data_IF_558097286512
#
_entry.id   IF_558097286512
#
_cell.length_a   1.000
_cell.length_b   1.000
_cell.length_c   1.000
_cell.angle_alpha   90.00
_cell.angle_beta   90.00
_cell.angle_gamma   90.00
#
_symmetry.space_group_name_H-M   'P 1'
#
loop_
_entity.id
_entity.type
_entity.pdbx_description
1 polymer ?
#
# COMPACT_ATOMS: atom_id res chain seq x y z
N UNK A 1 -8.35 3.73 11.89
CA UNK A 1 -7.24 3.22 12.73
C UNK A 1 -7.29 1.32 12.45
N UNK A 2 -5.95 0.63 12.22
CA UNK A 2 -6.04 -0.38 12.04
C UNK A 2 -6.23 -1.17 13.44
N UNK A 3 -6.72 -2.56 13.77
CA UNK A 3 -7.08 -3.00 14.79
C UNK A 3 -6.13 -3.49 15.79
N UNK A 4 -4.61 -4.25 14.83
CA UNK A 4 -3.92 -4.91 15.35
C UNK A 4 -2.61 -3.70 15.68
N UNK A 5 -2.12 -3.40 14.66
CA UNK A 5 -0.86 -2.12 14.98
C UNK A 5 -1.30 -0.91 15.38
N UNK A 6 -2.80 -0.62 15.84
CA UNK A 6 -3.39 0.85 16.32
C UNK A 6 -2.62 2.14 15.47
N UNK A 7 -3.08 1.32 13.21
CA UNK A 7 -2.16 2.29 12.70
C UNK A 7 -3.06 3.12 12.14
N UNK A 8 -2.84 4.97 12.34
CA UNK A 8 -4.18 5.29 11.42
C UNK A 8 -4.04 5.19 9.84
N UNK A 9 -5.65 5.34 9.36
CA UNK A 9 -5.65 5.34 8.29
C UNK A 9 -5.56 6.90 7.35
N UNK A 10 -5.28 6.92 6.86
CA UNK A 10 -4.64 8.48 6.12
C UNK A 10 -5.14 8.55 4.94
N UNK A 11 -5.44 9.24 4.14
CA UNK A 11 -5.43 9.54 2.55
C UNK A 11 -4.03 9.19 2.48
N UNK A 12 -3.73 8.12 0.72
CA UNK A 12 -2.63 8.13 0.49
C UNK A 12 -1.67 9.57 -0.13
N UNK A 13 -2.48 10.45 -0.54
CA UNK A 13 -1.60 11.69 -1.16
C UNK A 13 -0.95 12.38 0.30
N UNK A 14 -2.14 12.31 1.75
CA UNK A 14 -1.47 13.29 2.75
C UNK A 14 -0.12 12.36 3.24
N UNK A 15 -0.50 11.09 3.66
CA UNK A 15 0.90 10.20 3.58
C UNK A 15 1.91 10.34 2.88
N UNK A 16 1.87 10.17 1.65
CA UNK A 16 2.67 10.90 0.51
C UNK A 16 3.81 11.74 1.17
N UNK A 17 3.02 13.24 1.18
CA UNK A 17 3.22 14.17 1.81
C UNK A 17 3.98 14.19 2.80
N UNK A 18 3.43 13.68 4.18
CA UNK A 18 4.08 13.18 5.20
C UNK A 18 5.41 12.58 5.20
N UNK A 19 5.81 11.45 3.97
CA UNK A 19 6.65 11.00 3.90
C UNK A 19 7.59 11.79 3.04
N UNK A 20 7.39 12.60 2.19
CA UNK A 20 8.41 13.59 1.69
C UNK A 20 8.84 14.87 2.52
N UNK A 21 8.31 15.02 3.15
CA UNK A 21 8.73 15.84 4.02
C UNK A 21 9.82 15.65 4.99
N UNK A 22 9.30 13.91 5.56
CA UNK A 22 10.19 13.16 6.34
C UNK A 22 11.65 13.16 5.83
N UNK A 23 11.56 12.95 4.46
CA UNK A 23 12.79 12.32 3.78
C UNK A 23 13.58 13.68 3.35
N UNK A 24 12.73 15.39 2.77
CA UNK A 24 13.85 15.86 2.82
C UNK A 24 14.35 17.01 3.94
N UNK A 25 13.53 16.85 5.71
CA UNK A 25 13.82 16.99 6.31
C UNK A 25 15.09 16.47 7.62
N UNK A 26 14.61 14.76 7.40
CA UNK A 26 15.05 14.64 8.24
C UNK A 26 16.96 13.79 8.71
N UNK A 27 17.33 14.76 7.35
CA UNK A 27 19.00 14.78 7.47
C UNK A 27 19.83 13.08 7.13
N UNK A 28 20.38 12.86 7.61
CA UNK A 28 21.34 11.40 6.87
C UNK A 28 20.47 10.00 7.28
N UNK A 29 20.23 9.90 8.34
CA UNK A 29 19.65 9.06 9.65
C UNK A 29 17.97 8.65 8.97
N UNK A 30 18.05 9.93 8.49
CA UNK A 30 15.74 10.01 7.83
C UNK A 30 15.64 8.31 7.62
N UNK A 31 15.75 7.65 6.79
CA UNK A 31 15.40 6.51 6.29
C UNK A 31 16.29 5.56 7.30
N UNK A 32 16.93 5.06 8.01
CA UNK A 32 16.79 4.47 9.18
C UNK A 32 15.75 4.44 10.21
N UNK A 33 15.27 5.70 11.00
CA UNK A 33 14.27 5.58 11.36
C UNK A 33 12.91 5.80 10.56
N UNK A 34 12.75 6.21 9.52
CA UNK A 34 11.67 5.80 8.64
C UNK A 34 12.00 5.38 7.32
N UNK A 35 12.51 3.81 7.58
CA UNK A 35 12.41 2.83 6.29
C UNK A 35 11.51 3.43 5.10
N UNK A 36 10.49 3.93 4.81
CA UNK A 36 9.77 3.83 3.85
C UNK A 36 10.01 4.84 2.97
N UNK A 37 11.19 5.77 3.42
CA UNK A 37 12.10 6.85 2.74
C UNK A 37 12.76 6.34 1.52
N UNK A 38 13.23 5.04 1.98
CA UNK A 38 13.93 3.76 0.76
C UNK A 38 13.40 3.85 -0.41
N UNK A 39 11.90 4.06 -0.21
CA UNK A 39 10.82 3.54 -1.65
C UNK A 39 10.31 4.51 -1.62
N UNK A 40 11.01 5.77 -1.75
CA UNK A 40 10.58 7.02 -2.04
C UNK A 40 9.86 6.89 -4.06
N UNK A 41 10.80 6.81 -4.44
CA UNK A 41 10.43 6.73 -5.70
C UNK A 41 9.27 6.05 -6.56
N UNK A 42 9.40 4.90 -5.54
CA UNK A 42 8.20 3.89 -6.15
C UNK A 42 6.41 4.52 -5.66
N UNK A 43 6.43 5.38 -4.55
CA UNK A 43 5.28 5.95 -3.87
C UNK A 43 5.31 6.82 -4.84
N UNK A 44 6.15 7.83 -5.23
CA UNK A 44 6.11 9.17 -5.95
C UNK A 44 5.13 8.61 -7.65
N UNK A 45 5.52 7.38 -7.96
CA UNK A 45 5.21 7.09 -9.10
C UNK A 45 3.93 7.15 -8.48
N UNK A 46 2.85 5.86 -8.29
CA UNK A 46 1.76 5.88 -7.63
C UNK A 46 1.44 7.22 -7.11
N UNK A 47 1.79 8.14 -6.60
CA UNK A 47 1.20 9.87 -6.42
C UNK A 47 0.43 10.07 -7.72
N UNK A 48 1.84 10.47 -8.75
CA UNK A 48 1.40 11.19 -9.93
C UNK A 48 0.10 10.32 -10.30
N UNK A 49 0.17 8.80 -10.34
CA UNK A 49 -0.78 8.34 -11.28
C UNK A 49 -2.35 8.68 -10.38
N UNK A 50 -2.25 8.88 -9.33
CA UNK A 50 -3.07 8.76 -8.63
C UNK A 50 -3.77 10.24 -8.93
N UNK A 51 -2.68 11.33 -9.10
CA UNK A 51 -3.08 12.91 -9.37
C UNK A 51 -3.78 12.83 -10.84
N UNK A 52 -3.26 11.98 -11.84
CA UNK A 52 -3.25 12.07 -13.43
C UNK A 52 -4.94 11.95 -13.52
N UNK A 53 -5.39 10.45 -12.41
CA UNK A 53 -6.19 10.16 -12.66
C UNK A 53 -8.10 10.81 -11.96
N UNK A 54 -7.15 11.29 -11.01
CA UNK A 54 -8.04 12.34 -10.47
C UNK A 54 -8.31 13.64 -11.15
N UNK A 55 -7.07 14.22 -11.83
CA UNK A 55 -7.57 15.37 -12.37
C UNK A 55 -8.37 15.08 -14.05
N UNK A 56 -8.53 13.78 -14.09
CA UNK A 56 -9.12 13.83 -15.93
C UNK A 56 -10.62 13.59 -15.52
N UNK A 57 -11.42 13.58 -14.03
CA UNK A 57 -12.34 13.01 -13.83
C UNK A 57 -12.60 12.10 -14.18
N UNK A 58 -12.21 10.92 -14.98
CA UNK A 58 -12.52 9.60 -15.56
C UNK A 58 -13.03 8.85 -14.57
N UNK A 59 -12.62 9.01 -13.33
CA UNK A 59 -12.16 7.44 -12.82
C UNK A 59 -12.17 7.97 -10.86
N UNK A 60 -12.96 7.31 -10.34
CA UNK A 60 -12.53 7.31 -9.23
C UNK A 60 -11.72 5.70 -8.77
N UNK A 61 -10.40 5.88 -8.14
CA UNK A 61 -9.35 4.54 -8.00
C UNK A 61 -10.28 4.07 -7.01
N UNK A 62 -10.64 2.85 -6.83
CA UNK A 62 -10.20 1.94 -5.99
C UNK A 62 -8.94 1.69 -5.05
N UNK A 63 -8.14 1.48 -5.73
CA UNK A 63 -6.81 1.61 -5.35
C UNK A 63 -6.04 2.90 -5.04
N UNK A 64 -5.37 2.96 -3.61
CA UNK A 64 -4.41 3.98 -3.29
C UNK A 64 -3.33 4.58 -3.69
N UNK A 65 -2.80 3.82 -4.92
CA UNK A 65 -1.36 4.51 -5.77
C UNK A 65 -2.23 4.99 -6.98
N UNK A 66 -3.25 4.98 -7.36
CA UNK A 66 -3.87 5.49 -8.62
C UNK A 66 -3.78 3.96 -9.52
N UNK A 67 -3.01 2.86 -9.24
CA UNK A 67 -3.21 1.48 -10.34
C UNK A 67 -4.59 1.14 -11.07
N UNK A 68 -4.12 0.93 -11.96
CA UNK A 68 -5.71 0.55 -13.06
C UNK A 68 -6.70 -0.31 -12.39
N UNK A 69 -7.58 -0.38 -12.14
CA UNK A 69 -8.87 -2.08 -11.87
C UNK A 69 -8.48 -2.66 -13.16
N UNK A 70 -8.15 -3.77 -12.61
CA UNK A 70 -7.99 -5.14 -13.41
C UNK A 70 -8.98 -5.84 -13.68
N UNK A 71 -9.78 -6.58 -14.62
CA UNK A 71 -10.96 -7.05 -15.00
C UNK A 71 -10.39 -8.56 -14.85
N UNK A 72 -11.00 -9.17 -13.70
CA UNK A 72 -10.45 -10.47 -13.80
C UNK A 72 -11.09 -11.44 -14.31
N UNK A 73 -12.45 -11.48 -14.84
CA UNK A 73 -13.80 -12.22 -15.32
C UNK A 73 -13.08 -13.35 -16.15
N UNK A 74 -11.91 -13.29 -17.49
CA UNK A 74 -11.50 -14.26 -17.97
C UNK A 74 -10.77 -15.37 -17.12
N UNK A 75 -9.97 -15.10 -16.45
CA UNK A 75 -9.01 -15.89 -15.58
C UNK A 75 -9.68 -16.39 -14.07
N UNK A 76 -10.83 -15.86 -13.90
CA UNK A 76 -11.48 -16.79 -13.01
C UNK A 76 -12.79 -17.87 -14.10
N UNK A 77 -13.15 -17.40 -15.43
CA UNK A 77 -13.84 -18.20 -15.82
C UNK A 77 -12.80 -19.55 -16.31
N UNK A 78 -11.77 -19.44 -16.58
CA UNK A 78 -10.86 -20.77 -16.96
C UNK A 78 -9.73 -20.68 -15.79
N UNK A 79 -9.96 -20.45 -14.80
CA UNK A 79 -9.14 -21.61 -13.31
C UNK A 79 -10.26 -21.88 -12.42
N UNK A 80 -9.99 -22.90 -12.30
CA UNK A 80 -10.78 -23.42 -11.09
C UNK A 80 -10.19 -22.96 -9.56
N UNK A 81 -8.39 -22.94 -9.96
CA UNK A 81 -8.47 -22.32 -8.72
C UNK A 81 -8.45 -20.94 -8.10
N UNK A 82 -8.63 -20.13 -9.29
CA UNK A 82 -9.03 -18.81 -8.77
C UNK A 82 -10.69 -18.59 -8.71
N UNK A 83 -11.42 -19.33 -9.20
CA UNK A 83 -12.80 -19.42 -8.77
C UNK A 83 -13.07 -19.86 -6.93
N UNK A 84 -11.65 -20.94 -6.78
CA UNK A 84 -11.93 -21.81 -5.66
C UNK A 84 -11.41 -20.42 -4.42
N UNK A 85 -10.36 -19.66 -4.86
CA UNK A 85 -9.61 -19.03 -3.81
C UNK A 85 -10.35 -18.06 -3.10
N UNK A 86 -10.19 -18.24 -1.85
CA UNK A 86 -10.58 -17.56 -0.82
C UNK A 86 -10.42 -16.12 -0.75
N UNK A 87 -11.52 -15.33 -0.91
CA UNK A 87 -10.68 -13.91 0.10
C UNK A 87 -9.86 -13.71 1.17
N UNK A 88 -9.16 -12.78 1.22
CA UNK A 88 -8.19 -12.77 2.45
C UNK A 88 -8.92 -12.35 3.18
N UNK A 89 -8.54 -12.85 4.90
CA UNK A 89 -9.44 -11.95 6.03
C UNK A 89 -8.43 -11.96 7.31
N UNK A 90 -8.84 -11.65 7.96
CA UNK A 90 -8.27 -10.81 8.99
C UNK A 90 -7.08 -11.70 9.96
N UNK A 91 -7.72 -13.50 9.71
CA UNK A 91 -6.78 -14.51 10.32
C UNK A 91 -5.49 -14.35 9.23
N UNK A 92 -5.34 -14.64 7.81
CA UNK A 92 -4.54 -13.95 6.81
C UNK A 92 -3.57 -12.67 7.47
N UNK A 93 -4.03 -11.86 7.66
CA UNK A 93 -3.06 -11.17 8.40
C UNK A 93 -2.46 -11.27 9.51
N UNK A 94 -3.23 -12.21 10.36
CA UNK A 94 -2.23 -12.56 11.57
C UNK A 94 -1.36 -13.42 11.08
N UNK A 95 -1.54 -14.42 9.96
CA UNK A 95 -0.57 -15.29 9.97
C UNK A 95 0.60 -14.35 9.96
N UNK A 96 0.90 -13.42 8.62
CA UNK A 96 1.69 -12.54 7.84
C UNK A 96 2.49 -11.46 9.30
N UNK A 97 1.75 -11.11 9.94
CA UNK A 97 2.20 -10.19 11.44
C UNK A 97 2.98 -11.34 11.83
N UNK A 98 2.40 -12.61 12.57
CA UNK A 98 3.53 -13.74 13.40
C UNK A 98 4.63 -14.07 12.61
N UNK A 99 4.60 -14.34 10.85
CA UNK A 99 5.68 -14.31 10.36
C UNK A 99 6.87 -13.44 10.24
N UNK A 100 6.40 -12.65 10.32
CA UNK A 100 6.98 -11.09 9.93
C UNK A 100 7.51 -10.80 11.28
N UNK A 101 7.33 -10.75 12.58
CA UNK A 101 7.61 -10.49 14.33
C UNK A 101 8.51 -11.50 14.48
N UNK A 102 8.58 -12.71 13.67
CA UNK A 102 9.20 -14.24 14.36
C UNK A 102 10.49 -13.85 13.63
N UNK A 103 10.79 -12.93 12.19
CA UNK A 103 11.96 -13.07 12.09
C UNK A 103 12.69 -11.59 11.93
N UNK A 104 11.88 -10.54 13.22
CA UNK A 104 12.54 -9.51 13.67
C UNK A 104 12.68 -8.37 12.69
N UNK A 105 10.57 -8.16 11.94
CA UNK A 105 10.16 -6.91 11.03
C UNK A 105 10.42 -6.03 12.32
N UNK A 106 9.45 -6.56 13.42
CA UNK A 106 8.84 -5.34 14.32
C UNK A 106 10.05 -5.70 15.68
N UNK A 107 10.56 -5.92 16.21
CA UNK A 107 11.62 -5.89 16.98
C UNK A 107 12.74 -5.54 16.98
#
# INVERSE_FOLDING_TARGET
MSKILKVPVVPFGEWYSMLEKAATTGGPQAAESNPAIKLMDFFGRGYKALEENTKQGKYKPKEAMGMPDLQTNKAVEVSETLRGSKVLGQEDVQLWLGYWEKHGMFA
#
